data_IF_448874877693
#
_entry.id   IF_448874877693
#
_cell.length_a   1.000
_cell.length_b   1.000
_cell.length_c   1.000
_cell.angle_alpha   90.00
_cell.angle_beta   90.00
_cell.angle_gamma   90.00
#
_symmetry.space_group_name_H-M   'P 1'
#
loop_
_entity.id
_entity.type
_entity.pdbx_description
1 polymer ?
#
# COMPACT_ATOMS: atom_id res chain seq x y z
N UNK A 1 30.37 28.59 9.48
CA UNK A 1 28.89 28.30 9.30
C UNK A 1 28.18 28.85 10.39
N UNK A 2 27.59 29.90 10.30
CA UNK A 2 26.73 31.09 10.78
C UNK A 2 25.27 30.34 11.45
N UNK A 3 24.98 31.02 12.33
CA UNK A 3 23.75 30.59 13.25
C UNK A 3 22.70 31.03 11.88
N UNK A 4 22.41 32.27 10.95
CA UNK A 4 21.56 32.28 9.54
C UNK A 4 21.77 31.06 8.91
N UNK A 5 23.03 29.80 8.47
CA UNK A 5 23.20 28.93 7.68
C UNK A 5 22.15 27.87 8.43
N UNK A 6 22.35 27.96 9.93
CA UNK A 6 22.30 26.59 10.33
C UNK A 6 20.20 26.92 10.20
N UNK A 7 19.66 27.80 10.38
CA UNK A 7 18.69 28.28 10.84
C UNK A 7 18.10 28.34 9.59
N UNK A 8 18.53 28.44 8.17
CA UNK A 8 17.71 27.96 6.81
C UNK A 8 17.89 26.63 6.41
N UNK A 9 18.64 25.81 7.47
CA UNK A 9 19.11 24.36 6.83
C UNK A 9 17.50 24.22 7.92
N UNK A 10 17.27 24.09 9.33
CA UNK A 10 16.43 23.53 9.71
C UNK A 10 14.44 24.31 9.13
N UNK A 11 14.55 25.28 8.58
CA UNK A 11 13.60 25.46 8.06
C UNK A 11 13.56 24.93 6.53
N UNK A 12 14.10 24.38 5.66
CA UNK A 12 14.40 23.69 5.06
C UNK A 12 14.05 22.10 4.83
N UNK A 13 14.97 21.73 6.32
CA UNK A 13 14.24 20.20 6.75
C UNK A 13 12.93 20.18 7.10
N UNK A 14 12.63 21.23 7.86
CA UNK A 14 11.60 21.28 8.40
C UNK A 14 10.13 21.29 7.19
N UNK A 15 10.04 22.00 6.07
CA UNK A 15 9.48 22.47 4.79
C UNK A 15 9.65 20.42 3.98
N UNK A 16 10.29 19.98 4.16
CA UNK A 16 10.88 18.57 3.67
C UNK A 16 10.16 17.73 4.68
N UNK A 17 9.85 17.63 5.57
CA UNK A 17 9.31 16.79 6.59
C UNK A 17 7.61 17.02 7.32
N UNK A 18 7.31 18.54 6.81
CA UNK A 18 5.93 18.38 6.38
C UNK A 18 5.31 17.77 5.55
N UNK A 19 6.09 18.07 3.59
CA UNK A 19 5.73 17.22 2.67
C UNK A 19 5.12 15.97 2.92
N UNK A 20 6.75 15.25 2.98
CA UNK A 20 6.71 13.63 3.40
C UNK A 20 5.84 13.08 4.35
N UNK A 21 5.34 14.27 5.21
CA UNK A 21 4.35 13.62 6.42
C UNK A 21 3.00 13.64 6.02
N UNK A 22 2.69 14.88 4.97
CA UNK A 22 1.19 14.48 4.22
C UNK A 22 1.18 13.68 3.26
N UNK A 23 2.43 13.12 2.68
CA UNK A 23 2.41 11.87 1.50
C UNK A 23 2.15 11.02 1.96
N UNK A 24 3.03 10.63 3.21
CA UNK A 24 2.93 9.30 3.97
C UNK A 24 1.06 9.17 4.52
N UNK A 25 0.86 10.29 5.04
CA UNK A 25 -1.10 10.21 5.07
C UNK A 25 -1.84 10.31 4.19
N UNK A 26 -1.35 10.70 2.99
CA UNK A 26 -2.15 10.18 1.81
C UNK A 26 -2.28 8.81 0.74
N UNK A 27 -0.37 8.29 1.35
CA UNK A 27 -0.43 6.49 1.21
C UNK A 27 -1.04 6.10 2.18
N UNK A 28 -1.19 6.47 3.19
CA UNK A 28 -1.81 5.03 4.59
C UNK A 28 -3.61 5.42 4.14
N UNK A 29 -3.69 6.08 4.19
CA UNK A 29 -5.96 6.65 3.39
C UNK A 29 -5.51 5.84 2.03
N UNK A 30 -4.67 5.79 1.03
CA UNK A 30 -4.76 4.95 -0.04
C UNK A 30 -4.97 3.28 0.28
N UNK A 31 -3.62 2.67 1.14
CA UNK A 31 -3.76 1.53 1.51
C UNK A 31 -4.97 1.13 1.97
N UNK A 32 -5.23 2.24 3.55
CA UNK A 32 -6.26 1.80 4.15
C UNK A 32 -7.42 0.91 3.16
N UNK A 33 -7.89 2.26 2.32
CA UNK A 33 -9.08 2.17 1.09
C UNK A 33 -9.06 0.39 0.44
N UNK A 34 -7.95 0.30 -0.17
CA UNK A 34 -7.47 -0.51 -0.77
C UNK A 34 -7.74 -2.23 0.14
N UNK A 35 -7.22 -2.04 1.29
CA UNK A 35 -7.59 -3.46 2.20
C UNK A 35 -8.99 -3.27 2.65
N UNK A 36 -9.48 -2.43 2.60
CA UNK A 36 -10.92 -2.37 2.75
C UNK A 36 -12.13 -2.99 1.52
N UNK A 37 -11.51 -2.53 0.40
CA UNK A 37 -12.17 -3.23 -1.01
C UNK A 37 -11.66 -4.63 -1.15
N UNK A 38 -10.58 -4.86 -0.12
CA UNK A 38 -10.48 -6.39 -0.78
C UNK A 38 -11.08 -7.13 0.48
N UNK A 39 -11.00 -6.66 1.30
CA UNK A 39 -12.08 -7.20 2.74
C UNK A 39 -13.38 -7.80 2.20
N UNK A 40 -13.79 -6.54 1.33
CA UNK A 40 -15.25 -6.60 0.83
C UNK A 40 -15.21 -7.56 -0.38
N UNK A 41 -14.47 -7.35 -0.79
CA UNK A 41 -14.27 -8.37 -2.26
C UNK A 41 -14.20 -10.17 -1.08
N UNK A 42 -13.71 -10.26 -0.05
CA UNK A 42 -14.01 -11.64 0.09
C UNK A 42 -15.09 -12.25 0.82
N UNK A 43 -16.39 -10.92 1.28
CA UNK A 43 -17.43 -11.68 1.09
C UNK A 43 -18.21 -12.15 -0.05
N UNK A 44 -17.86 -12.03 -1.24
CA UNK A 44 -18.13 -12.35 -2.48
C UNK A 44 -18.09 -13.22 -3.50
N UNK A 45 -16.21 -13.21 -2.87
CA UNK A 45 -15.56 -14.29 -3.99
C UNK A 45 -15.39 -15.66 -2.83
N UNK A 46 -15.12 -16.56 -3.46
CA UNK A 46 -14.19 -17.90 -3.07
C UNK A 46 -13.10 -18.02 -3.42
N UNK A 47 -12.46 -18.53 -2.09
CA UNK A 47 -10.96 -18.39 -2.98
C UNK A 47 -10.65 -19.01 -4.20
N UNK A 48 -11.18 -19.82 -4.92
CA UNK A 48 -10.60 -20.47 -6.39
C UNK A 48 -10.88 -19.32 -7.50
N UNK A 49 -11.88 -18.21 -7.12
CA UNK A 49 -12.02 -17.25 -7.92
C UNK A 49 -11.17 -15.97 -7.74
N UNK A 50 -10.77 -15.83 -6.32
CA UNK A 50 -9.67 -15.01 -6.13
C UNK A 50 -8.35 -15.93 -6.37
N UNK A 51 -8.22 -16.84 -6.56
CA UNK A 51 -6.55 -17.70 -7.30
C UNK A 51 -6.82 -17.43 -8.73
N UNK A 52 -8.27 -17.42 -9.24
CA UNK A 52 -8.51 -17.07 -10.47
C UNK A 52 -8.11 -15.86 -11.46
N UNK A 53 -8.29 -14.55 -10.42
CA UNK A 53 -8.11 -13.35 -10.56
C UNK A 53 -6.83 -13.08 -11.34
N UNK A 54 -6.00 -13.38 -9.31
CA UNK A 54 -4.29 -13.79 -9.60
C UNK A 54 -4.01 -14.13 -10.62
N UNK A 55 -3.92 -15.17 -11.26
CA UNK A 55 -3.76 -15.72 -12.37
C UNK A 55 -3.67 -15.27 -13.55
N UNK A 56 -4.83 -14.72 -13.86
CA UNK A 56 -5.12 -13.66 -15.07
C UNK A 56 -4.95 -12.34 -15.14
N UNK A 57 -4.58 -11.47 -13.95
CA UNK A 57 -3.71 -10.29 -13.68
C UNK A 57 -2.41 -10.74 -14.62
N UNK A 58 -2.07 -9.81 -15.46
CA UNK A 58 -0.96 -9.47 -15.83
C UNK A 58 0.16 -8.36 -15.18
N UNK A 59 -0.67 -7.30 -14.51
CA UNK A 59 -0.12 -6.23 -13.45
C UNK A 59 0.79 -6.96 -11.95
N UNK A 60 2.03 -7.24 -12.24
CA UNK A 60 2.98 -7.57 -10.89
C UNK A 60 2.34 -7.17 -9.86
N UNK A 61 2.20 -5.12 -9.87
CA UNK A 61 2.00 -4.90 -8.43
C UNK A 61 0.75 -5.10 -8.08
N UNK A 62 -0.03 -5.44 -9.00
CA UNK A 62 -1.78 -5.87 -8.44
C UNK A 62 -1.33 -7.42 -7.82
N UNK A 63 -0.40 -8.39 -8.50
CA UNK A 63 -0.40 -9.52 -8.10
C UNK A 63 0.39 -9.67 -6.46
N UNK A 64 1.47 -8.26 -6.16
CA UNK A 64 1.78 -8.13 -5.22
C UNK A 64 1.48 -8.06 -4.24
N UNK A 65 0.27 -6.92 -4.53
CA UNK A 65 -0.76 -6.33 -3.56
C UNK A 65 -1.98 -7.74 -3.07
N UNK A 66 -2.59 -8.60 -4.01
CA UNK A 66 -3.55 -9.26 -3.40
C UNK A 66 -2.71 -10.72 -3.16
N UNK A 67 -1.12 -10.48 -3.11
CA UNK A 67 -0.04 -11.28 -2.18
C UNK A 67 -0.24 -10.87 -0.59
N UNK A 68 -0.19 -9.48 -0.65
CA UNK A 68 0.57 -8.97 0.51
C UNK A 68 -0.95 -8.52 1.60
N UNK A 69 -2.06 -8.32 0.96
CA UNK A 69 -3.27 -7.64 1.44
C UNK A 69 -4.34 -8.85 1.73
N UNK A 70 -4.24 -9.45 0.34
CA UNK A 70 -5.56 -10.52 0.17
C UNK A 70 -4.89 -12.43 0.42
N UNK A 71 -3.84 -12.25 1.04
CA UNK A 71 -3.26 -13.57 1.41
C UNK A 71 -3.87 -14.80 2.00
N UNK A 72 -5.15 -13.92 2.73
CA UNK A 72 -5.93 -14.97 3.31
C UNK A 72 -6.97 -15.65 2.65
N UNK A 73 -7.42 -15.14 1.06
CA UNK A 73 -8.60 -14.93 0.29
C UNK A 73 -7.87 -16.34 -0.58
N UNK A 74 -6.46 -16.90 -0.75
CA UNK A 74 -6.16 -18.04 -1.39
C UNK A 74 -6.30 -19.29 -0.75
N UNK A 75 -6.94 -20.43 -1.62
CA UNK A 75 -7.00 -21.90 -1.38
C UNK A 75 -5.66 -22.40 -0.25
N UNK A 76 -6.30 -23.32 0.27
CA UNK A 76 -5.60 -24.22 1.15
C UNK A 76 -4.47 -25.01 -0.02
N UNK A 77 -2.96 -24.81 0.76
CA UNK A 77 -2.04 -25.24 0.05
C UNK A 77 -1.22 -24.61 -1.42
N UNK A 78 -1.83 -22.73 -1.35
CA UNK A 78 -1.39 -22.42 -2.41
C UNK A 78 0.12 -21.96 -2.43
N UNK A 79 0.49 -22.03 -3.28
CA UNK A 79 2.47 -21.78 -3.31
C UNK A 79 2.64 -20.71 -4.17
N UNK A 80 2.60 -19.32 -3.92
CA UNK A 80 3.52 -18.47 -4.57
C UNK A 80 4.50 -18.89 -5.79
#
# INVERSE_FOLDING_TARGET
>A
MREEDIQEILQNLGERVSILAEENRVRLTRDDAGRHLIKLMSEFISPNEWLNIYQNTDDIFIKEIMLDWGAHLFPEGFVK
#
